data_IF_384217668775
#
_entry.id   IF_384217668775
#
_cell.length_a   1.000
_cell.length_b   1.000
_cell.length_c   1.000
_cell.angle_alpha   90.00
_cell.angle_beta   90.00
_cell.angle_gamma   90.00
#
_symmetry.space_group_name_H-M   'P 1'
#
loop_
_entity.id
_entity.type
_entity.pdbx_description
1 polymer ?
#
# COMPACT_ATOMS: atom_id res chain seq x y z
N UNK A 1 48.55 -14.18 14.99
CA UNK A 1 47.54 -12.84 14.33
C UNK A 1 47.12 -13.71 12.54
N UNK A 2 47.63 -14.64 12.01
CA UNK A 2 46.85 -14.53 10.76
C UNK A 2 45.37 -15.66 10.55
N UNK A 3 45.56 -16.74 11.93
CA UNK A 3 44.17 -17.04 12.01
C UNK A 3 42.95 -16.24 11.56
N UNK A 4 42.95 -14.81 12.11
CA UNK A 4 41.79 -14.01 12.37
C UNK A 4 41.82 -13.10 10.89
N UNK A 5 42.91 -12.46 10.54
CA UNK A 5 42.78 -12.01 9.19
C UNK A 5 42.11 -13.14 7.68
N UNK A 6 42.46 -14.42 7.89
CA UNK A 6 41.90 -15.39 6.90
C UNK A 6 40.29 -15.52 7.37
N UNK A 7 39.56 -15.46 7.99
CA UNK A 7 38.26 -15.41 9.37
C UNK A 7 37.80 -14.37 8.31
N UNK A 8 38.48 -12.99 8.64
CA UNK A 8 37.90 -11.91 7.94
C UNK A 8 38.40 -11.89 6.44
N UNK A 9 38.70 -11.85 5.62
CA UNK A 9 38.63 -12.16 4.25
C UNK A 9 37.91 -12.90 3.87
N UNK A 10 37.39 -14.42 4.37
CA UNK A 10 36.32 -14.99 4.11
C UNK A 10 35.46 -15.03 4.22
N UNK A 11 35.12 -13.58 6.02
CA UNK A 11 33.50 -13.42 5.41
C UNK A 11 33.08 -12.22 4.63
N UNK A 12 34.19 -11.31 3.94
CA UNK A 12 34.36 -10.36 3.02
C UNK A 12 33.65 -10.71 1.64
N UNK A 13 34.59 -12.35 1.31
CA UNK A 13 34.48 -12.81 -0.10
C UNK A 13 33.14 -13.34 0.39
N UNK A 14 32.75 -13.86 1.15
CA UNK A 14 30.89 -14.42 0.93
C UNK A 14 30.38 -13.40 0.96
N UNK A 15 30.17 -12.49 1.76
CA UNK A 15 29.52 -11.10 1.59
C UNK A 15 29.14 -10.80 0.20
N UNK A 16 30.83 -10.65 -0.19
CA UNK A 16 30.74 -10.52 -1.92
C UNK A 16 29.74 -11.06 -2.48
N UNK A 17 30.06 -12.47 -2.79
CA UNK A 17 29.44 -13.56 -3.52
C UNK A 17 28.19 -13.32 -3.32
N UNK A 18 27.03 -13.21 -2.03
CA UNK A 18 25.93 -12.81 -1.62
C UNK A 18 25.44 -11.53 -2.34
N UNK A 19 25.89 -10.65 -2.32
CA UNK A 19 25.76 -9.16 -3.47
C UNK A 19 26.04 -9.56 -4.73
N UNK A 20 27.08 -10.25 -4.97
CA UNK A 20 26.58 -10.66 -6.55
C UNK A 20 25.54 -11.48 -7.19
N UNK A 21 25.36 -12.63 -6.44
CA UNK A 21 23.98 -13.09 -6.21
C UNK A 21 23.04 -12.44 -6.54
N UNK A 22 22.17 -11.64 -5.68
CA UNK A 22 21.38 -10.58 -5.14
C UNK A 22 21.34 -9.30 -6.82
N UNK A 23 22.48 -8.91 -6.91
CA UNK A 23 22.62 -8.13 -8.34
C UNK A 23 22.16 -8.74 -9.42
N UNK A 24 22.61 -10.56 -9.48
CA UNK A 24 22.21 -11.38 -11.08
C UNK A 24 20.92 -11.67 -10.56
N UNK A 25 20.20 -11.34 -9.95
CA UNK A 25 19.01 -11.90 -8.97
C UNK A 25 17.96 -10.36 -9.69
N UNK A 26 18.10 -9.65 -9.56
CA UNK A 26 17.82 -8.40 -9.40
C UNK A 26 17.81 -8.22 -11.80
N UNK A 27 18.89 -8.17 -12.04
CA UNK A 27 18.76 -8.14 -12.98
C UNK A 27 18.05 -9.26 -14.05
N UNK A 28 18.37 -10.55 -13.55
CA UNK A 28 17.84 -11.20 -14.33
C UNK A 28 16.19 -11.07 -14.04
N UNK A 29 15.69 -11.04 -12.87
CA UNK A 29 14.41 -11.42 -12.79
C UNK A 29 13.22 -9.89 -12.55
N UNK A 30 13.89 -8.69 -12.66
CA UNK A 30 14.09 -7.27 -12.31
C UNK A 30 14.10 -6.41 -13.47
N UNK A 31 15.29 -6.25 -13.80
CA UNK A 31 15.87 -4.89 -14.95
C UNK A 31 15.35 -6.06 -16.24
N UNK A 32 15.76 -7.12 -16.38
CA UNK A 32 15.82 -7.53 -17.98
C UNK A 32 14.34 -7.78 -18.02
N UNK A 33 13.43 -8.94 -17.37
CA UNK A 33 12.04 -8.34 -18.07
C UNK A 33 11.34 -6.81 -18.00
N UNK A 34 11.53 -6.00 -17.06
CA UNK A 34 10.81 -4.82 -17.68
C UNK A 34 11.77 -4.19 -18.58
N UNK A 35 13.11 -4.27 -18.92
CA UNK A 35 13.80 -3.47 -20.06
C UNK A 35 13.18 -4.09 -21.22
N UNK A 36 13.23 -5.52 -20.94
CA UNK A 36 12.85 -6.11 -22.08
C UNK A 36 11.46 -5.74 -23.26
N UNK A 37 10.29 -5.76 -21.80
CA UNK A 37 8.91 -4.79 -21.99
C UNK A 37 9.32 -3.74 -22.71
N UNK A 38 10.02 -3.25 -22.07
CA UNK A 38 10.23 -1.42 -22.84
C UNK A 38 10.38 -1.74 -23.92
N UNK A 39 11.70 -2.49 -24.60
CA UNK A 39 12.19 -2.83 -26.16
C UNK A 39 11.02 -3.24 -26.59
N UNK A 40 9.88 -4.02 -26.64
CA UNK A 40 8.71 -4.55 -26.97
C UNK A 40 8.17 -3.59 -27.80
N UNK A 41 7.90 -2.63 -26.29
CA UNK A 41 7.03 -1.16 -26.79
C UNK A 41 7.31 -0.43 -28.07
N UNK A 42 8.62 0.10 -27.94
CA UNK A 42 9.58 0.72 -29.11
C UNK A 42 10.05 0.20 -30.16
N UNK A 43 10.24 -1.21 -30.10
CA UNK A 43 10.78 -2.14 -31.51
C UNK A 43 9.62 -3.12 -31.66
N UNK A 44 8.81 -2.86 -32.93
CA UNK A 44 8.04 -3.26 -33.41
C UNK A 44 8.70 -3.70 -34.85
N UNK A 45 8.97 -5.36 -34.93
CA UNK A 45 9.69 -6.27 -35.95
C UNK A 45 11.02 -5.51 -36.50
N UNK A 46 11.69 -4.91 -35.72
CA UNK A 46 13.07 -4.35 -35.63
C UNK A 46 12.81 -2.84 -36.19
N UNK A 47 11.35 -2.07 -36.44
CA UNK A 47 11.43 -0.98 -36.49
C UNK A 47 11.27 -0.38 -35.35
N UNK A 48 11.52 0.99 -35.04
CA UNK A 48 11.45 2.12 -33.90
C UNK A 48 9.92 2.75 -34.08
N UNK A 49 8.99 2.10 -33.38
CA UNK A 49 8.19 2.65 -33.88
C UNK A 49 7.37 3.21 -32.01
N UNK A 50 6.76 4.58 -32.31
CA UNK A 50 5.98 5.33 -31.43
C UNK A 50 4.49 5.01 -31.15
N UNK A 51 4.13 4.51 -32.18
CA UNK A 51 2.30 4.09 -32.19
C UNK A 51 2.13 3.31 -30.84
N UNK A 52 2.40 2.88 -29.78
CA UNK A 52 2.04 2.64 -28.64
C UNK A 52 1.75 3.93 -28.02
N UNK A 53 2.21 5.00 -28.10
CA UNK A 53 1.97 6.12 -27.30
C UNK A 53 0.48 6.27 -28.14
N UNK A 54 0.68 6.79 -29.36
CA UNK A 54 -0.82 6.94 -30.50
C UNK A 54 -1.76 6.10 -30.32
N UNK A 55 -1.42 5.00 -29.65
CA UNK A 55 -2.58 3.90 -29.51
C UNK A 55 -3.11 4.34 -28.09
N UNK A 56 -2.21 4.34 -27.16
CA UNK A 56 -2.63 4.85 -25.77
C UNK A 56 -3.95 6.26 -25.78
N UNK A 57 -3.03 7.24 -26.48
CA UNK A 57 -3.73 8.30 -26.48
C UNK A 57 -4.86 8.92 -27.71
N UNK A 58 -5.00 7.64 -28.73
CA UNK A 58 -6.01 7.81 -29.26
C UNK A 58 -7.27 6.75 -28.59
N UNK A 59 -6.81 6.12 -27.61
CA UNK A 59 -8.38 5.27 -27.24
C UNK A 59 -8.57 5.56 -26.18
N UNK A 60 -10.11 6.18 -26.63
CA UNK A 60 -10.62 7.01 -25.34
C UNK A 60 -10.78 6.00 -24.29
N UNK A 61 -11.00 4.65 -24.15
CA UNK A 61 -11.13 3.89 -23.18
C UNK A 61 -10.17 3.90 -22.50
N UNK A 62 -8.66 4.00 -22.69
CA UNK A 62 -7.72 3.91 -22.46
C UNK A 62 -7.01 4.96 -21.50
N UNK A 63 -7.27 6.79 -22.53
CA UNK A 63 -7.47 8.11 -21.41
C UNK A 63 -8.80 8.02 -20.63
N UNK A 64 -9.57 7.09 -20.27
CA UNK A 64 -10.79 7.69 -19.72
C UNK A 64 -10.28 6.65 -18.49
N UNK A 65 -9.56 5.33 -18.89
CA UNK A 65 -9.07 4.19 -17.39
C UNK A 65 -8.10 5.79 -16.96
N UNK A 66 -7.20 5.68 -17.33
CA UNK A 66 -6.14 6.49 -17.31
C UNK A 66 -6.49 7.93 -16.23
N UNK A 67 -7.51 8.71 -16.56
CA UNK A 67 -8.55 10.31 -16.14
C UNK A 67 -9.01 9.61 -14.73
N UNK A 68 -9.47 8.39 -14.67
CA UNK A 68 -10.29 7.83 -13.79
C UNK A 68 -9.22 7.13 -12.77
N UNK A 69 -7.95 6.97 -12.79
CA UNK A 69 -7.18 6.58 -11.73
C UNK A 69 -6.94 7.87 -11.36
N UNK A 70 -6.41 9.07 -12.44
CA UNK A 70 -6.42 9.98 -11.35
C UNK A 70 -7.25 10.67 -10.12
N UNK A 71 -8.71 10.60 -11.09
CA UNK A 71 -9.80 11.45 -10.11
C UNK A 71 -9.56 10.76 -9.08
N UNK A 72 -9.35 9.05 -9.24
CA UNK A 72 -9.66 8.21 -7.80
C UNK A 72 -8.26 8.29 -6.68
N UNK A 73 -7.05 9.26 -7.62
CA UNK A 73 -5.62 9.16 -6.51
C UNK A 73 -5.93 10.35 -5.82
N UNK A 74 -6.55 11.44 -6.45
CA UNK A 74 -7.00 12.53 -5.66
C UNK A 74 -8.26 12.31 -4.85
N UNK A 75 -9.19 11.54 -5.14
CA UNK A 75 -9.94 10.80 -3.68
C UNK A 75 -9.57 10.81 -2.74
N UNK A 76 -8.57 9.78 -3.20
CA UNK A 76 -8.28 8.38 -2.12
C UNK A 76 -7.09 9.69 -1.06
N UNK A 77 -6.37 10.39 -1.42
CA UNK A 77 -5.88 11.46 -0.59
C UNK A 77 -6.39 12.07 0.23
N UNK A 78 -7.69 12.50 0.21
CA UNK A 78 -8.60 12.93 1.17
C UNK A 78 -8.95 11.99 1.87
N UNK A 79 -9.84 10.96 1.45
CA UNK A 79 -10.73 10.38 1.88
C UNK A 79 -9.69 8.89 3.10
N UNK A 80 -8.60 8.81 2.59
CA UNK A 80 -7.75 7.90 3.48
C UNK A 80 -7.14 8.92 4.80
N UNK A 81 -6.80 10.26 4.23
CA UNK A 81 -6.49 10.72 5.50
C UNK A 81 -7.98 11.30 6.40
N UNK A 82 -8.43 11.69 6.10
CA UNK A 82 -10.02 11.28 6.96
C UNK A 82 -10.28 9.95 8.07
N UNK A 83 -10.45 8.81 7.21
CA UNK A 83 -10.59 7.75 7.23
C UNK A 83 -9.52 6.83 8.62
N UNK A 84 -8.17 7.75 7.96
CA UNK A 84 -7.17 7.26 8.64
C UNK A 84 -7.15 8.00 10.36
N UNK A 85 -6.98 9.12 10.25
CA UNK A 85 -7.09 10.17 11.04
C UNK A 85 -8.58 9.87 11.70
N UNK A 86 -9.39 9.05 11.48
CA UNK A 86 -10.50 8.91 12.74
C UNK A 86 -10.14 7.28 13.25
N UNK A 87 -9.38 6.78 12.58
CA UNK A 87 -9.31 5.56 13.12
C UNK A 87 -8.14 5.49 14.28
N UNK A 88 -6.90 6.30 14.09
CA UNK A 88 -5.94 6.79 14.45
C UNK A 88 -6.44 6.86 15.96
N UNK A 89 -7.70 8.26 15.98
CA UNK A 89 -7.97 8.96 16.94
C UNK A 89 -9.29 7.69 17.99
N UNK A 90 -10.06 6.84 17.28
CA UNK A 90 -10.67 6.34 17.61
C UNK A 90 -10.15 4.78 18.69
N UNK A 91 -8.53 4.41 18.23
CA UNK A 91 -7.77 3.11 18.52
C UNK A 91 -6.36 3.82 20.02
N UNK A 92 -5.98 5.02 19.38
CA UNK A 92 -5.31 5.43 20.15
C UNK A 92 -5.11 6.52 21.05
N UNK A 93 -6.51 7.54 21.05
CA UNK A 93 -7.00 8.40 21.46
C UNK A 93 -7.97 8.55 22.74
N UNK A 94 -8.86 7.50 21.95
CA UNK A 94 -10.51 6.64 23.13
C UNK A 94 -10.11 5.32 23.79
N UNK A 95 -10.10 5.00 24.93
CA UNK A 95 -9.90 4.21 25.70
C UNK A 95 -11.18 3.35 25.53
N UNK A 96 -11.44 2.98 24.34
CA UNK A 96 -12.72 2.09 23.68
C UNK A 96 -12.29 0.89 23.99
N UNK A 97 -12.87 0.13 25.03
CA UNK A 97 -12.86 -1.59 25.47
C UNK A 97 -12.91 -1.93 23.81
N UNK A 98 -12.01 -2.45 23.62
CA UNK A 98 -11.95 -3.17 21.85
C UNK A 98 -10.52 -2.77 21.04
N UNK A 99 -10.04 -1.63 20.77
CA UNK A 99 -8.93 -0.80 20.65
C UNK A 99 -7.84 -1.83 19.78
N UNK A 100 -7.75 -2.85 20.15
CA UNK A 100 -7.08 -3.98 20.48
C UNK A 100 -7.42 -5.00 19.04
N UNK A 101 -8.37 -5.11 19.34
CA UNK A 101 -8.85 -5.78 18.27
C UNK A 101 -9.58 -4.71 16.68
N UNK A 102 -9.45 -3.73 16.98
CA UNK A 102 -10.04 -2.65 15.78
C UNK A 102 -8.70 -2.53 15.33
N UNK A 103 -7.60 -2.65 15.80
CA UNK A 103 -6.14 -2.04 15.24
C UNK A 103 -6.00 -3.27 14.26
N UNK A 104 -6.41 -4.80 15.15
CA UNK A 104 -6.05 -5.92 14.52
C UNK A 104 -6.81 -6.13 13.27
N UNK A 105 -8.35 -5.89 12.86
CA UNK A 105 -9.12 -5.82 11.99
C UNK A 105 -8.12 -5.05 11.10
N UNK A 106 -8.22 -4.01 11.28
CA UNK A 106 -6.88 -2.94 9.86
C UNK A 106 -5.71 -3.72 9.75
N UNK A 107 -5.09 -4.17 10.64
CA UNK A 107 -3.78 -4.64 10.10
C UNK A 107 -4.09 -6.09 9.37
N UNK A 108 -5.23 -6.79 9.48
CA UNK A 108 -5.83 -8.41 8.60
C UNK A 108 -5.46 -7.34 7.12
N UNK A 109 -6.23 -6.53 6.53
CA UNK A 109 -5.65 -5.92 5.09
C UNK A 109 -4.73 -5.96 4.85
N UNK A 110 -3.77 -5.58 5.39
CA UNK A 110 -2.17 -6.02 4.76
C UNK A 110 -2.06 -7.38 4.57
N UNK A 111 -2.75 -8.17 5.45
CA UNK A 111 -2.48 -9.82 4.83
C UNK A 111 -3.16 -9.99 3.53
N UNK A 112 -4.54 -9.72 3.19
CA UNK A 112 -5.08 -9.84 2.24
C UNK A 112 -4.10 -9.01 0.93
N UNK A 113 -4.40 -9.99 0.12
CA UNK A 113 -3.69 -9.62 -1.49
C UNK A 113 -4.28 -8.82 -2.21
N UNK A 114 -4.00 -8.15 -2.79
CA UNK A 114 -5.72 -7.19 -3.74
C UNK A 114 -6.61 -7.88 -4.36
N UNK A 115 -6.11 -8.90 -5.04
CA UNK A 115 -7.51 -9.81 -5.45
C UNK A 115 -8.50 -10.62 -4.30
N UNK A 116 -7.84 -10.73 -3.12
CA UNK A 116 -8.87 -11.23 -2.34
C UNK A 116 -9.67 -10.42 -1.61
N UNK A 117 -8.67 -9.31 -1.35
CA UNK A 117 -9.61 -8.35 -0.75
C UNK A 117 -11.00 -7.82 -1.35
N UNK A 118 -10.51 -7.40 -2.86
CA UNK A 118 -11.71 -7.22 -3.53
C UNK A 118 -13.00 -8.30 -3.88
N UNK A 119 -12.50 -9.54 -3.96
CA UNK A 119 -13.36 -10.35 -4.06
C UNK A 119 -14.27 -11.02 -2.77
N UNK A 120 -13.75 -10.26 -1.58
CA UNK A 120 -14.48 -10.35 -0.16
C UNK A 120 -14.70 -9.25 -0.30
N UNK A 121 -15.05 -8.05 -0.84
CA UNK A 121 -15.85 -7.01 -0.65
C UNK A 121 -17.26 -7.57 -1.83
N UNK A 122 -16.33 -8.38 -2.87
CA UNK A 122 -17.84 -8.16 -3.96
C UNK A 122 -19.24 -9.07 -2.99
N UNK A 123 -18.17 -10.57 -2.44
CA UNK A 123 -19.40 -11.29 -2.04
C UNK A 123 -20.03 -10.60 -0.42
N UNK A 124 -19.50 -9.88 -0.03
CA UNK A 124 -20.66 -9.03 1.26
C UNK A 124 -21.54 -8.51 0.70
N UNK A 125 -20.89 -7.00 -0.47
CA UNK A 125 -21.75 -5.82 -0.71
C UNK A 125 -22.02 -6.15 -2.30
N UNK A 126 -21.26 -7.20 -3.11
CA UNK A 126 -21.63 -7.10 -4.59
C UNK A 126 -23.02 -7.48 -4.47
N UNK A 127 -23.60 -7.26 -5.75
CA UNK A 127 -25.56 -7.34 -6.04
C UNK A 127 -25.96 -8.88 -5.63
N UNK A 128 -25.60 -9.67 -5.39
CA UNK A 128 -25.61 -10.87 -4.86
C UNK A 128 -25.63 -11.11 -3.49
N UNK A 129 -24.29 -10.46 -2.85
CA UNK A 129 -23.89 -10.26 -2.00
C UNK A 129 -24.73 -10.39 -0.39
N UNK A 130 -24.27 -10.98 0.44
CA UNK A 130 -24.65 -11.24 2.14
C UNK A 130 -25.33 -9.97 2.34
N UNK A 131 -24.83 -8.88 2.22
CA UNK A 131 -25.48 -8.23 3.11
C UNK A 131 -26.58 -7.18 1.49
N UNK A 132 -25.87 -7.44 0.71
CA UNK A 132 -27.19 -6.81 -0.33
C UNK A 132 -28.56 -7.55 -0.48
N UNK A 133 -28.19 -9.15 0.12
CA UNK A 133 -29.62 -9.97 -0.16
C UNK A 133 -30.66 -9.70 0.80
N UNK A 134 -29.48 -9.10 2.47
CA UNK A 134 -30.06 -8.82 3.45
C UNK A 134 -31.14 -7.70 3.40
N UNK A 135 -30.48 -6.24 2.82
CA UNK A 135 -31.08 -5.29 2.31
C UNK A 135 -31.85 -5.54 1.87
N UNK A 136 -31.84 -5.89 0.53
CA UNK A 136 -33.11 -6.05 -0.47
C UNK A 136 -34.37 -7.15 -0.05
N UNK A 137 -33.91 -7.70 1.00
CA UNK A 137 -35.01 -8.67 1.76
C UNK A 137 -36.06 -7.57 2.73
N UNK A 138 -34.85 -6.32 3.25
CA UNK A 138 -35.65 -5.66 4.06
C UNK A 138 -36.29 -4.17 3.40
N UNK A 139 -35.63 -3.92 2.64
CA UNK A 139 -36.03 -2.89 1.49
C UNK A 139 -36.31 -3.61 -0.21
N UNK A 140 -37.61 -4.07 -0.55
CA UNK A 140 -37.70 -4.62 -1.70
C UNK A 140 -37.29 -3.65 -3.20
N UNK A 141 -37.41 -2.34 -2.71
CA UNK A 141 -37.18 -1.77 -3.44
C UNK A 141 -36.17 -1.09 -4.10
N UNK A 142 -34.61 -1.72 -3.30
CA UNK A 142 -33.60 -1.11 -3.05
C UNK A 142 -32.53 -1.52 -4.65
N UNK A 143 -31.83 -0.46 -5.01
CA UNK A 143 -30.79 -1.38 -5.82
C UNK A 143 -30.00 -2.27 -5.67
N UNK A 144 -30.05 -3.13 -6.18
CA UNK A 144 -29.09 -4.06 -5.32
C UNK A 144 -27.11 -3.83 -5.88
N UNK A 145 -27.08 -3.49 -6.98
CA UNK A 145 -25.76 -2.81 -8.05
C UNK A 145 -25.58 -1.44 -7.12
N UNK A 146 -26.22 -0.97 -5.87
CA UNK A 146 -25.45 -0.03 -5.02
C UNK A 146 -24.02 0.06 -4.82
N UNK A 147 -23.37 -0.82 -4.77
CA UNK A 147 -21.93 -1.13 -4.46
C UNK A 147 -21.35 -1.71 -5.31
N UNK A 148 -21.95 -0.61 -6.55
CA UNK A 148 -20.78 -0.93 -7.96
C UNK A 148 -20.52 0.60 -8.57
N UNK A 149 -19.19 0.09 -9.22
CA UNK A 149 -19.08 1.65 -10.03
C UNK A 149 -18.15 2.38 -9.16
N UNK A 150 -18.08 3.94 -9.18
CA UNK A 150 -16.74 4.59 -8.93
C UNK A 150 -16.72 4.21 -7.09
N UNK A 151 -17.92 4.73 -6.23
CA UNK A 151 -18.40 4.59 -4.82
C UNK A 151 -17.66 3.41 -4.37
N UNK A 152 -17.88 2.66 -4.90
CA UNK A 152 -17.28 0.95 -4.47
C UNK A 152 -15.57 1.06 -4.76
N UNK A 153 -15.08 1.46 -5.35
CA UNK A 153 -14.07 1.48 -5.84
C UNK A 153 -13.43 2.29 -4.92
N UNK A 154 -13.81 3.37 -4.67
CA UNK A 154 -12.86 4.75 -3.54
C UNK A 154 -13.14 3.66 -2.17
N UNK A 155 -14.48 3.48 -1.89
CA UNK A 155 -14.68 2.68 -0.73
C UNK A 155 -13.46 1.63 -0.47
N UNK A 156 -13.61 0.76 -1.31
CA UNK A 156 -12.32 -1.03 -1.06
C UNK A 156 -10.48 -0.06 -0.84
N UNK A 157 -10.79 0.99 -2.09
CA UNK A 157 -9.30 1.42 -1.85
C UNK A 157 -8.54 2.03 -1.01
N UNK A 158 -9.91 2.66 0.06
CA UNK A 158 -9.64 3.78 1.02
C UNK A 158 -9.29 2.79 2.48
N UNK A 159 -10.80 1.91 2.75
CA UNK A 159 -9.93 0.53 3.60
C UNK A 159 -8.39 -0.24 3.35
N UNK A 160 -8.43 -0.64 1.82
CA UNK A 160 -7.28 -0.92 1.52
C UNK A 160 -5.82 -0.39 2.17
N UNK A 161 -5.75 1.03 1.85
CA UNK A 161 -4.93 1.48 1.37
C UNK A 161 -4.62 2.42 2.59
N UNK A 162 -5.41 2.76 3.47
CA UNK A 162 -5.28 3.22 5.14
C UNK A 162 -4.36 2.29 5.99
N UNK A 163 -4.29 1.38 5.78
CA UNK A 163 -3.51 0.43 6.45
C UNK A 163 -2.01 0.57 6.24
N UNK A 164 -1.52 0.77 4.84
CA UNK A 164 0.01 1.01 4.24
C UNK A 164 -0.01 2.53 5.14
N UNK A 165 -1.17 3.70 5.00
CA UNK A 165 -0.82 5.12 5.46
C UNK A 165 -0.28 4.74 6.43
N UNK A 166 -1.38 4.24 7.75
CA UNK A 166 -0.85 3.93 8.74
C UNK A 166 0.30 3.41 9.27
N UNK A 167 0.92 2.72 8.19
CA UNK A 167 2.84 2.36 8.83
C UNK A 167 3.28 3.35 8.55
N UNK A 168 3.59 4.15 7.59
CA UNK A 168 4.22 5.46 7.77
C UNK A 168 3.66 6.23 8.46
N UNK A 169 2.74 6.50 8.61
CA UNK A 169 2.23 7.28 9.80
C UNK A 169 3.03 6.92 11.10
N UNK A 170 2.60 5.92 11.48
CA UNK A 170 3.74 5.25 13.02
C UNK A 170 5.15 5.30 13.23
N UNK A 171 5.85 5.15 11.61
CA UNK A 171 7.11 5.27 11.92
C UNK A 171 7.29 6.48 12.11
N UNK A 172 6.95 7.86 11.62
CA UNK A 172 6.92 9.36 11.34
C UNK A 172 6.58 10.02 13.09
N UNK A 173 5.75 9.14 13.46
CA UNK A 173 5.00 9.08 14.83
C UNK A 173 6.05 8.90 16.26
N UNK A 174 6.19 7.66 15.78
CA UNK A 174 7.20 6.87 16.57
C UNK A 174 8.66 7.81 16.71
N UNK A 175 9.17 8.01 15.35
CA UNK A 175 10.22 8.87 16.09
C UNK A 175 10.22 9.99 16.52
N UNK A 176 9.22 10.70 16.05
CA UNK A 176 8.45 11.97 17.09
C UNK A 176 8.67 12.00 18.12
N UNK A 177 8.00 10.84 18.98
CA UNK A 177 7.47 10.77 20.43
C UNK A 177 8.82 10.05 20.83
N UNK A 178 9.42 9.68 19.89
CA UNK A 178 11.08 9.28 20.68
C UNK A 178 11.84 10.42 20.86
N UNK A 179 11.92 11.32 19.56
CA UNK A 179 13.04 12.86 20.32
C UNK A 179 12.46 13.18 21.09
N UNK A 180 10.84 13.30 21.53
CA UNK A 180 10.08 14.59 22.14
C UNK A 180 11.14 13.65 23.80
N UNK A 181 10.80 12.51 23.88
CA UNK A 181 11.32 11.70 25.38
C UNK A 181 12.47 11.69 25.51
N UNK A 182 13.38 12.16 24.35
CA UNK A 182 14.85 12.26 24.57
C UNK A 182 15.15 13.55 25.03
N UNK A 183 14.45 14.33 24.34
CA UNK A 183 14.56 15.78 24.80
C UNK A 183 13.90 16.08 26.24
N UNK A 184 12.96 15.50 26.38
CA UNK A 184 12.65 15.85 28.35
C UNK A 184 13.14 15.20 29.06
N UNK A 185 14.33 13.84 27.98
CA UNK A 185 15.02 13.44 29.30
C UNK A 185 16.21 14.12 29.66
N UNK A 186 16.99 15.09 28.44
CA UNK A 186 17.77 15.63 28.62
C UNK A 186 17.53 17.11 29.39
N UNK A 187 16.46 17.60 29.54
CA UNK A 187 16.15 18.85 30.50
C UNK A 187 15.77 18.27 31.48
N UNK A 188 15.44 16.77 32.01
CA UNK A 188 15.52 16.45 33.35
C UNK A 188 16.62 16.16 33.83
N UNK A 189 17.68 16.15 33.15
CA UNK A 189 19.36 15.83 33.78
C UNK A 189 19.63 17.00 33.23
N UNK A 190 19.42 18.27 33.41
CA UNK A 190 19.96 19.29 33.20
C UNK A 190 19.52 20.36 34.22
N UNK A 191 18.24 20.04 35.44
CA UNK A 191 18.04 20.45 36.34
C UNK A 191 18.95 20.51 37.24
N UNK A 192 19.94 21.30 38.21
CA UNK A 192 20.77 21.44 38.84
C UNK A 192 20.31 21.01 40.24
N UNK A 193 20.61 19.84 40.88
CA UNK A 193 19.88 19.81 42.35
C UNK A 193 20.56 20.76 42.93
N UNK A 194 19.50 22.06 43.45
CA UNK A 194 19.11 22.74 44.20
C UNK A 194 18.62 22.41 45.35
#
# INVERSE_FOLDING_TARGET
METIKEKFHNIKLGSFAVKLVIAWFLIAFVIYPNANLLVSIFFKNGQFSTDAFGKILTSERAMKALMNSFVLAFTLVITVNIVGTLIVLFTEYFEIKGAKILRLGYMSTLIYGGVVLVSGYKFIYGPTGIVTNLLTGLFPTMNANWFTGYFAVVFVMTFSVTSNHMIFLRNAIGVWITIQLRRLKTWVRQEPVF
#
